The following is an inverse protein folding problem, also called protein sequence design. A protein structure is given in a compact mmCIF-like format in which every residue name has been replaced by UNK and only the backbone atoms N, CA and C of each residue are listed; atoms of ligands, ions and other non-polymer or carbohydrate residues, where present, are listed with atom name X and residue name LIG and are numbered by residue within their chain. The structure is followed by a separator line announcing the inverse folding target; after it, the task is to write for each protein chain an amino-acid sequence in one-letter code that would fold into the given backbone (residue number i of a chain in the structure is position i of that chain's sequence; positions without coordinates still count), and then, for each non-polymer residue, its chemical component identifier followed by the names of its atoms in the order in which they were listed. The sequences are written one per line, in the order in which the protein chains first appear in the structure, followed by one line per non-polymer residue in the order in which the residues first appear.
data_IF_473314893497
#
_entry.id   IF_473314893497
#
_cell.length_a   1.000
_cell.length_b   1.000
_cell.length_c   1.000
_cell.angle_alpha   90.00
_cell.angle_beta   90.00
_cell.angle_gamma   90.00
#
_symmetry.space_group_name_H-M   'P 1'
#
loop_
_entity.id
_entity.type
_entity.pdbx_description
1 polymer ?
#
# COMPACT_ATOMS: atom_id res chain seq x y z
N UNK A 1 -7.31 30.77 8.86
CA UNK A 1 -7.38 28.72 8.96
C UNK A 1 -6.10 28.70 8.19
N UNK A 2 -5.94 29.25 7.33
CA UNK A 2 -5.28 28.23 6.38
C UNK A 2 -3.53 29.03 6.33
N UNK A 3 -3.71 30.21 6.79
CA UNK A 3 -2.19 30.68 7.03
C UNK A 3 -1.14 30.13 7.94
N UNK A 4 -2.43 30.06 9.64
CA UNK A 4 -1.87 29.34 10.63
C UNK A 4 -1.64 28.13 10.28
N UNK A 5 -2.50 27.31 9.77
CA UNK A 5 -1.99 25.63 9.61
C UNK A 5 -0.72 25.30 8.61
N UNK A 6 -0.27 26.70 7.31
CA UNK A 6 0.71 26.60 6.69
C UNK A 6 2.07 26.85 7.51
N UNK A 7 1.62 28.10 8.49
CA UNK A 7 2.64 28.36 9.30
C UNK A 7 3.05 26.99 10.35
N UNK A 8 2.04 26.35 11.19
CA UNK A 8 2.38 25.27 11.95
C UNK A 8 3.13 24.07 10.97
N UNK A 9 2.47 23.90 10.03
CA UNK A 9 3.15 22.60 9.09
C UNK A 9 4.70 23.08 8.53
N UNK A 10 5.20 24.43 8.65
CA UNK A 10 6.35 24.94 8.61
C UNK A 10 7.21 24.62 9.77
N UNK A 11 6.55 24.71 11.19
CA UNK A 11 7.21 24.53 12.37
C UNK A 11 7.38 23.49 12.55
N UNK A 12 6.50 22.66 12.14
CA UNK A 12 6.74 21.17 12.31
C UNK A 12 7.68 20.41 11.63
N UNK A 13 7.86 21.00 10.22
CA UNK A 13 8.90 20.24 9.38
C UNK A 13 10.25 20.85 9.72
N UNK A 14 10.66 22.39 10.15
CA UNK A 14 11.75 22.78 10.71
C UNK A 14 12.19 21.69 11.81
N UNK A 15 11.44 22.09 13.12
CA UNK A 15 11.97 21.27 14.11
C UNK A 15 12.17 19.94 13.98
N UNK A 16 11.57 19.23 13.05
CA UNK A 16 11.98 17.60 12.54
C UNK A 16 13.30 17.88 11.56
N UNK A 17 13.93 18.42 11.61
CA UNK A 17 15.28 18.51 11.13
C UNK A 17 16.21 18.16 12.22
N UNK A 18 15.51 18.23 13.63
CA UNK A 18 16.81 17.99 14.45
C UNK A 18 16.88 15.87 14.45
N UNK A 19 15.54 15.54 13.89
CA UNK A 19 15.91 14.21 13.64
C UNK A 19 16.20 13.47 12.77
N UNK A 20 15.76 14.33 11.29
CA UNK A 20 16.21 13.37 10.28
C UNK A 20 15.82 14.39 9.29
N UNK A 21 17.05 14.79 8.03
CA UNK A 21 17.19 15.33 6.82
C UNK A 21 15.86 15.30 5.96
N UNK A 22 15.78 16.42 5.34
CA UNK A 22 14.37 16.34 4.57
C UNK A 22 14.99 15.26 3.48
N UNK A 23 13.55 14.21 2.73
CA UNK A 23 13.46 13.56 2.56
C UNK A 23 13.66 13.86 1.26
N UNK A 24 14.16 13.10 -0.43
CA UNK A 24 14.38 13.71 -1.30
C UNK A 24 12.67 13.90 -2.29
N UNK A 25 13.30 14.94 -2.82
CA UNK A 25 11.94 15.14 -4.11
C UNK A 25 13.06 14.86 -5.41
N UNK A 26 12.80 13.81 -6.24
CA UNK A 26 13.66 13.44 -7.19
C UNK A 26 12.87 13.17 -8.32
N UNK A 27 13.17 14.32 -9.82
CA UNK A 27 12.84 13.63 -10.55
C UNK A 27 13.17 12.46 -11.27
N UNK A 28 11.83 11.67 -11.98
CA UNK A 28 11.38 10.52 -12.56
C UNK A 28 11.74 10.17 -13.96
N UNK A 29 12.87 10.10 -14.60
CA UNK A 29 12.92 10.18 -15.97
C UNK A 29 12.13 9.19 -16.87
N UNK A 30 12.32 7.77 -15.85
CA UNK A 30 11.60 6.88 -16.72
C UNK A 30 9.74 7.09 -16.90
N UNK A 31 9.19 7.49 -15.84
CA UNK A 31 7.90 7.77 -15.63
C UNK A 31 8.17 9.12 -16.38
N UNK A 32 8.71 10.00 -16.04
CA UNK A 32 8.25 11.47 -17.03
C UNK A 32 8.19 11.31 -18.79
N UNK A 33 9.31 10.03 -18.81
CA UNK A 33 9.08 9.99 -20.89
C UNK A 33 7.67 9.25 -20.97
N UNK A 34 7.64 8.00 -19.55
CA UNK A 34 6.09 7.59 -20.06
C UNK A 34 4.88 8.34 -20.22
N UNK A 35 4.99 9.56 -19.47
CA UNK A 35 3.92 9.94 -19.17
C UNK A 35 3.84 11.12 -19.77
N UNK A 36 4.83 11.93 -20.50
CA UNK A 36 4.95 13.03 -21.16
C UNK A 36 4.43 14.56 -20.25
N UNK A 37 5.59 14.22 -18.95
CA UNK A 37 5.23 15.08 -17.86
C UNK A 37 6.36 15.26 -17.45
N UNK A 38 6.15 16.09 -16.27
CA UNK A 38 7.67 16.33 -15.27
C UNK A 38 7.36 15.56 -13.79
N UNK A 39 7.58 14.27 -14.12
CA UNK A 39 7.15 13.50 -12.58
C UNK A 39 8.38 13.42 -11.77
N UNK A 40 7.79 13.83 -10.58
CA UNK A 40 8.87 13.98 -9.77
C UNK A 40 8.22 12.78 -8.47
N UNK A 41 9.27 12.24 -7.61
CA UNK A 41 9.03 11.17 -6.69
C UNK A 41 9.51 11.94 -5.21
N UNK A 42 8.23 11.95 -4.52
CA UNK A 42 8.71 12.16 -2.87
C UNK A 42 8.73 11.49 -2.01
N UNK A 43 10.24 10.93 -1.78
CA UNK A 43 11.03 9.78 -1.45
C UNK A 43 10.75 9.31 0.30
N UNK A 44 9.45 9.40 0.52
CA UNK A 44 9.11 8.64 2.01
C UNK A 44 9.73 7.77 2.61
N UNK A 45 9.46 7.03 1.70
CA UNK A 45 10.52 5.38 1.26
C UNK A 45 11.97 5.34 2.39
N UNK A 46 12.47 6.23 2.06
CA UNK A 46 14.02 6.83 2.55
C UNK A 46 14.02 7.42 3.74
N UNK A 47 12.96 7.59 4.38
CA UNK A 47 12.81 8.22 5.98
C UNK A 47 13.57 7.26 7.08
N UNK A 48 13.97 7.20 8.27
CA UNK A 48 14.53 6.74 9.03
C UNK A 48 13.66 5.31 9.44
N UNK A 49 12.35 5.06 9.14
CA UNK A 49 11.16 4.00 9.45
C UNK A 49 10.65 3.62 8.10
N UNK A 50 11.56 4.12 6.79
CA UNK A 50 11.22 3.70 5.37
C UNK A 50 9.70 4.31 5.28
N UNK A 51 9.12 5.29 5.97
CA UNK A 51 7.90 5.89 5.44
C UNK A 51 7.71 6.66 6.13
N UNK A 52 6.19 7.94 5.99
CA UNK A 52 6.08 9.01 6.19
C UNK A 52 5.63 9.36 7.90
N UNK A 53 5.08 7.73 8.33
CA UNK A 53 4.77 7.85 9.58
C UNK A 53 5.34 8.42 10.82
N UNK A 54 6.73 8.32 11.05
CA UNK A 54 7.29 9.61 11.65
C UNK A 54 7.05 10.93 12.27
N UNK A 55 6.93 11.45 10.80
CA UNK A 55 6.45 12.98 10.89
C UNK A 55 5.08 13.63 11.63
N UNK A 56 3.83 12.49 11.72
CA UNK A 56 2.94 12.51 12.70
C UNK A 56 3.21 12.37 14.11
N UNK A 57 3.82 10.99 13.87
CA UNK A 57 3.88 10.98 15.57
C UNK A 57 5.32 11.99 16.23
N UNK A 58 6.20 12.67 15.31
CA UNK A 58 7.10 13.64 15.92
C UNK A 58 6.15 15.05 16.30
N UNK A 59 5.28 15.22 15.86
CA UNK A 59 4.35 16.45 15.94
C UNK A 59 3.70 16.47 17.14
N UNK A 60 3.02 15.16 16.97
CA UNK A 60 2.15 15.25 18.11
C UNK A 60 3.24 14.63 19.45
N UNK A 61 3.91 13.94 19.64
CA UNK A 61 4.50 13.72 20.75
C UNK A 61 5.59 15.04 21.34
N UNK A 62 5.92 15.55 20.77
CA UNK A 62 6.70 17.07 21.05
C UNK A 62 5.86 17.87 22.03
N UNK A 63 4.50 18.09 21.19
CA UNK A 63 3.24 18.96 21.47
C UNK A 63 2.43 18.95 23.15
N UNK A 64 2.90 17.38 23.85
CA UNK A 64 2.20 16.94 24.70
C UNK A 64 3.43 16.19 26.02
N UNK A 65 4.66 16.43 25.45
CA UNK A 65 6.54 16.14 26.21
C UNK A 65 6.44 17.37 26.68
N UNK A 66 6.60 17.61 27.94
CA UNK A 66 7.28 16.31 28.99
C UNK A 66 5.79 16.23 29.87
N UNK A 67 4.38 16.74 29.83
CA UNK A 67 3.52 16.59 30.46
C UNK A 67 2.83 14.97 30.11
N UNK A 68 3.51 14.32 28.76
CA UNK A 68 3.26 13.22 28.93
C UNK A 68 4.61 11.99 28.78
N UNK A 69 4.75 10.91 29.46
CA UNK A 69 5.76 10.32 29.24
C UNK A 69 5.81 9.32 28.80
N UNK A 70 4.60 8.34 28.93
CA UNK A 70 3.90 7.34 28.23
C UNK A 70 3.12 7.23 26.99
N UNK A 71 3.54 7.03 25.65
CA UNK A 71 3.14 6.63 24.60
C UNK A 71 2.82 5.78 24.34
N UNK A 72 1.44 5.33 23.55
CA UNK A 72 0.82 4.01 23.14
C UNK A 72 0.14 3.90 21.56
N UNK A 73 0.61 2.80 20.90
CA UNK A 73 -0.42 2.87 19.63
C UNK A 73 -0.88 1.22 19.15
N UNK A 74 -1.79 1.22 18.55
CA UNK A 74 -2.01 0.07 18.28
C UNK A 74 -1.56 -0.48 17.03
N UNK A 75 -0.72 -1.02 16.51
CA UNK A 75 -0.56 -1.43 15.01
C UNK A 75 0.49 -2.15 14.85
N UNK A 76 0.80 -3.04 13.95
CA UNK A 76 2.00 -4.02 13.64
C UNK A 76 2.62 -3.39 12.12
N UNK A 77 2.74 -2.04 11.96
CA UNK A 77 3.06 -1.66 11.13
C UNK A 77 3.67 -0.10 10.96
N UNK A 78 3.46 0.32 9.80
CA UNK A 78 4.32 1.82 9.59
C UNK A 78 4.33 2.58 10.83
N UNK A 79 3.24 2.77 11.35
CA UNK A 79 2.79 3.66 12.02
C UNK A 79 3.78 3.24 13.55
N UNK A 80 3.35 1.82 14.00
CA UNK A 80 4.38 1.00 15.09
C UNK A 80 5.79 1.74 15.10
N UNK A 81 6.25 1.60 13.10
CA UNK A 81 7.56 1.72 13.40
C UNK A 81 7.79 3.00 13.92
N UNK A 82 7.15 3.75 13.50
CA UNK A 82 7.21 5.57 13.54
C UNK A 82 6.91 6.02 15.07
N UNK A 83 6.13 5.55 16.04
CA UNK A 83 6.28 5.77 17.32
C UNK A 83 7.25 5.19 18.03
N UNK A 84 8.06 3.63 17.44
CA UNK A 84 9.17 3.39 18.58
C UNK A 84 9.70 3.97 18.10
N UNK A 85 10.28 4.53 16.74
CA UNK A 85 11.46 5.10 16.71
C UNK A 85 11.34 7.06 17.65
N UNK A 86 9.95 7.12 17.41
CA UNK A 86 9.94 8.47 17.95
C UNK A 86 10.46 8.45 19.68
N UNK A 87 9.53 7.32 20.48
CA UNK A 87 9.87 7.10 21.53
C UNK A 87 11.01 6.99 22.61
N UNK A 88 12.12 6.43 21.29
CA UNK A 88 13.48 6.07 21.32
C UNK A 88 14.72 7.41 21.38
N UNK A 89 13.86 8.34 20.25
CA UNK A 89 15.10 9.81 20.22
C UNK A 89 14.08 10.58 21.54
N UNK A 90 12.94 10.65 21.69
CA UNK A 90 12.78 11.78 22.76
C UNK A 90 13.18 10.79 24.26
N UNK A 91 13.85 9.78 24.39
CA UNK A 91 13.69 8.76 26.08
C UNK A 91 12.45 8.57 26.71
N UNK A 92 11.06 8.50 25.70
CA UNK A 92 10.02 8.68 26.59
C UNK A 92 9.47 6.95 26.83
N UNK A 93 8.35 6.35 27.47
CA UNK A 93 8.23 4.70 27.12
C UNK A 93 7.23 4.83 26.15
N UNK A 94 7.35 4.07 25.23
CA UNK A 94 6.14 3.40 24.37
C UNK A 94 5.62 1.93 24.54
N UNK A 95 4.44 1.95 24.61
CA UNK A 95 3.92 0.50 24.57
C UNK A 95 2.81 0.16 23.23
N UNK A 96 3.28 -0.41 22.33
CA UNK A 96 2.85 -0.83 21.14
C UNK A 96 2.50 -2.37 21.37
N UNK A 97 0.96 -2.03 20.78
CA UNK A 97 0.03 -3.39 21.05
C UNK A 97 -0.20 -3.69 19.73
N UNK A 98 0.17 -5.14 19.30
CA UNK A 98 0.19 -5.73 17.90
C UNK A 98 -0.99 -6.95 18.46
N UNK A 99 -1.65 -7.59 16.78
CA UNK A 99 -2.42 -8.92 17.15
C UNK A 99 -1.11 -9.85 17.69
N UNK A 100 -1.92 -10.98 18.03
CA UNK A 100 -0.93 -12.13 18.69
C UNK A 100 -1.05 -13.25 17.64
N UNK A 101 -1.51 -12.72 16.14
CA UNK A 101 -0.79 -13.32 14.87
C UNK A 101 0.00 -12.50 14.15
N UNK A 102 0.46 -11.56 14.72
CA UNK A 102 1.45 -10.97 14.17
C UNK A 102 3.24 -11.15 13.92
N UNK A 103 3.35 -11.30 12.50
CA UNK A 103 4.77 -12.00 12.06
C UNK A 103 6.11 -11.46 13.13
N UNK A 104 6.79 -12.39 13.17
CA UNK A 104 7.76 -12.00 14.29
C UNK A 104 8.90 -11.02 13.57
N UNK A 105 9.04 -11.40 12.52
CA UNK A 105 9.59 -10.13 11.80
C UNK A 105 9.09 -8.48 11.65
N UNK A 106 7.80 -8.57 11.98
CA UNK A 106 7.31 -6.97 12.53
C UNK A 106 7.61 -6.62 13.99
N UNK A 107 7.72 -7.70 14.49
CA UNK A 107 7.46 -7.67 16.21
C UNK A 107 9.19 -7.23 16.14
N UNK A 108 10.20 -7.79 15.92
CA UNK A 108 11.52 -7.49 15.69
C UNK A 108 11.78 -6.13 15.17
N UNK A 109 11.49 -5.80 14.36
CA UNK A 109 11.23 -4.78 13.61
C UNK A 109 11.62 -3.53 14.34
N UNK A 110 10.19 -3.28 15.02
CA UNK A 110 9.71 -2.17 15.96
C UNK A 110 10.71 -2.07 17.23
N UNK A 111 10.48 -3.42 17.62
CA UNK A 111 11.65 -3.59 18.56
C UNK A 111 13.10 -2.33 18.53
N UNK A 112 13.84 -3.37 17.38
CA UNK A 112 14.72 -2.81 17.15
C UNK A 112 14.43 -1.10 16.51
N UNK A 113 13.62 -0.37 16.02
CA UNK A 113 13.42 1.31 15.87
C UNK A 113 13.25 1.75 17.89
N UNK A 114 12.67 0.99 18.59
CA UNK A 114 12.49 1.67 19.56
C UNK A 114 13.46 0.98 20.72
N UNK A 115 14.37 0.32 20.78
CA UNK A 115 15.36 -0.37 21.73
C UNK A 115 14.94 -0.56 22.92
N UNK A 116 15.49 -0.03 23.48
CA UNK A 116 14.76 -0.02 25.63
C UNK A 116 13.46 0.55 25.77
N UNK A 117 13.77 1.79 25.14
CA UNK A 117 12.49 2.81 25.48
C UNK A 117 10.73 1.97 25.18
N UNK A 118 10.81 0.98 24.36
CA UNK A 118 9.28 0.54 23.95
C UNK A 118 9.12 -1.30 24.32
N UNK A 119 8.02 -1.32 24.66
CA UNK A 119 7.48 -2.76 25.21
C UNK A 119 6.65 -3.03 23.99
N UNK A 120 6.40 -3.91 23.67
CA UNK A 120 5.19 -4.65 22.42
C UNK A 120 4.69 -5.88 23.24
N UNK A 121 3.07 -5.44 23.35
CA UNK A 121 2.48 -6.34 23.91
C UNK A 121 1.43 -6.91 22.44
N UNK A 122 1.47 -8.21 22.43
CA UNK A 122 0.46 -9.05 21.79
C UNK A 122 -0.84 -9.23 22.42
N UNK A 123 -1.85 -8.78 21.95
CA UNK A 123 -3.37 -8.65 22.66
C UNK A 123 -3.93 -8.85 21.19
N UNK A 124 -5.19 -9.41 21.76
CA UNK A 124 -5.66 -10.02 20.50
C UNK A 124 -5.78 -10.58 19.19
N UNK A 125 -6.53 -11.55 18.48
CA UNK A 125 -6.89 -12.38 17.54
C UNK A 125 -6.66 -10.79 16.00
N UNK A 126 -7.34 -9.68 16.35
CA UNK A 126 -7.44 -9.10 15.32
C UNK A 126 -7.51 -7.18 15.62
N UNK A 127 -7.57 -6.89 14.71
CA UNK A 127 -7.04 -4.95 15.25
C UNK A 127 -8.12 -4.44 15.75
N UNK A 128 -9.23 -4.47 16.25
CA UNK A 128 -9.85 -4.11 17.31
C UNK A 128 -9.86 -4.68 17.99
N UNK A 129 -9.63 -5.47 18.50
CA UNK A 129 -9.65 -6.52 20.11
C UNK A 129 -8.13 -5.61 20.25
N UNK A 130 -7.05 -5.56 19.58
CA UNK A 130 -5.87 -4.59 19.98
C UNK A 130 -6.02 -3.29 20.05
N UNK A 131 -6.56 -2.64 19.43
CA UNK A 131 -6.87 -0.95 19.48
C UNK A 131 -7.62 -1.14 20.72
N UNK A 132 -9.07 -1.72 20.73
CA UNK A 132 -9.82 -1.59 22.29
C UNK A 132 -8.86 -1.96 23.53
N UNK A 133 -7.53 -2.56 23.21
CA UNK A 133 -7.25 -2.70 24.50
C UNK A 133 -5.86 -1.50 24.92
N UNK A 134 -5.59 -0.74 23.73
CA UNK A 134 -4.40 0.20 23.62
C UNK A 134 -5.32 1.13 23.94
N UNK A 135 -6.27 1.07 23.86
CA UNK A 135 -7.14 2.66 24.54
C UNK A 135 -7.23 2.60 25.75
N UNK A 136 -7.64 1.42 26.34
CA UNK A 136 -8.24 0.60 27.61
C UNK A 136 -7.04 0.93 28.47
N UNK A 137 -5.95 0.75 28.04
CA UNK A 137 -4.22 1.00 29.17
C UNK A 137 -3.92 2.71 29.01
N UNK A 138 -4.65 3.24 27.92
CA UNK A 138 -4.25 4.88 27.92
C UNK A 138 -5.22 5.11 28.72
N UNK A 139 -6.64 4.84 29.37
CA UNK A 139 -7.17 5.39 30.56
C UNK A 139 -6.92 5.01 32.12
N UNK A 140 -6.29 3.53 31.71
CA UNK A 140 -5.68 3.33 33.28
C UNK A 140 -4.37 3.59 33.58
N UNK A 141 -3.09 3.92 32.76
CA UNK A 141 -1.76 4.10 33.26
C UNK A 141 -2.02 5.35 32.92
N UNK A 142 -2.93 6.49 32.30
CA UNK A 142 -3.02 8.02 32.33
C UNK A 142 -1.86 8.16 30.88
N UNK A 143 -1.74 7.06 30.12
CA UNK A 143 -0.48 7.17 29.10
C UNK A 143 -1.65 8.24 27.80
N UNK A 144 -0.54 8.40 26.85
CA UNK A 144 -1.01 9.44 25.52
C UNK A 144 -1.28 8.48 24.32
N UNK A 145 -2.53 8.24 23.87
CA UNK A 145 -2.71 7.24 22.55
C UNK A 145 -2.44 8.09 21.43
N UNK A 146 -1.36 7.50 20.97
CA UNK A 146 -1.17 8.19 19.66
C UNK A 146 -1.65 7.56 18.56
N UNK A 147 -2.76 8.15 17.84
CA UNK A 147 -3.20 8.27 16.81
C UNK A 147 -2.52 7.69 15.34
N UNK A 148 -3.06 7.00 14.49
CA UNK A 148 -2.25 6.47 13.30
C UNK A 148 -2.53 7.79 12.50
N UNK A 149 -3.38 8.26 12.25
CA UNK A 149 -4.27 9.62 11.24
C UNK A 149 -4.74 10.51 12.14
N UNK A 150 -5.84 10.26 12.63
CA UNK A 150 -6.89 10.85 13.25
C UNK A 150 -6.98 11.70 14.85
N UNK A 151 -6.11 12.38 14.22
CA UNK A 151 -5.29 13.20 15.11
C UNK A 151 -4.91 14.53 13.94
N UNK A 152 -5.05 16.34 14.87
CA UNK A 152 -5.16 17.36 14.52
C UNK A 152 -3.35 17.47 14.12
N UNK A 153 -2.42 17.11 15.69
CA UNK A 153 -1.10 17.19 15.65
C UNK A 153 -0.49 16.39 14.62
N UNK A 154 -0.64 14.75 14.44
CA UNK A 154 -0.40 14.25 13.27
C UNK A 154 -0.70 14.52 12.10
N UNK A 155 -1.62 15.33 11.58
CA UNK A 155 -2.19 15.48 10.76
C UNK A 155 -1.52 17.00 10.23
N UNK A 156 -0.90 17.63 11.20
CA UNK A 156 0.03 18.80 10.80
C UNK A 156 1.43 18.48 10.27
N UNK A 157 2.13 17.69 11.49
CA UNK A 157 3.27 16.65 11.34
C UNK A 157 2.97 15.64 9.66
N UNK A 158 2.27 15.23 9.64
CA UNK A 158 2.47 14.73 8.07
C UNK A 158 2.38 15.78 7.01
N UNK A 159 1.58 17.01 7.43
CA UNK A 159 1.69 18.55 6.42
C UNK A 159 3.24 19.00 5.68
N UNK A 160 4.32 18.13 7.04
CA UNK A 160 5.45 18.68 6.79
C UNK A 160 6.15 17.87 5.39
N UNK A 161 5.59 17.14 4.66
CA UNK A 161 5.60 16.54 3.67
C UNK A 161 5.19 17.54 2.08
N UNK A 162 3.98 18.36 2.62
CA UNK A 162 3.74 19.21 1.72
C UNK A 162 4.99 20.66 1.71
N UNK A 163 5.28 21.05 2.77
CA UNK A 163 6.29 21.68 3.02
C UNK A 163 7.42 21.26 2.33
N UNK A 164 7.79 20.49 2.55
CA UNK A 164 8.99 19.76 1.41
C UNK A 164 9.20 19.78 0.33
N UNK A 165 8.36 19.28 -0.27
CA UNK A 165 7.50 19.12 -1.84
C UNK A 165 7.76 20.76 -2.83
N UNK A 166 7.13 22.09 -1.91
CA UNK A 166 7.26 23.02 -2.35
C UNK A 166 8.29 23.64 -2.45
N UNK A 167 9.34 23.70 -1.38
CA UNK A 167 10.73 24.15 -0.80
C UNK A 167 11.69 23.54 -1.47
N UNK A 168 11.52 22.25 -1.90
CA UNK A 168 12.13 21.43 -2.83
C UNK A 168 12.17 21.90 -4.52
N UNK A 169 10.67 21.74 -4.96
CA UNK A 169 10.66 22.10 -5.95
C UNK A 169 10.95 23.69 -6.26
N UNK A 170 10.98 24.65 -5.57
CA UNK A 170 10.36 25.71 -5.27
C UNK A 170 9.33 26.38 -6.10
N UNK A 171 8.00 25.98 -6.21
CA UNK A 171 6.76 26.10 -6.60
C UNK A 171 6.01 25.32 -6.04
N UNK A 172 4.63 25.56 -6.00
CA UNK A 172 3.81 24.74 -5.77
C UNK A 172 3.69 23.88 -7.42
N UNK A 173 3.45 22.49 -6.84
CA UNK A 173 3.62 21.22 -8.14
C UNK A 173 1.81 21.62 -9.06
N UNK A 174 1.76 21.28 -10.13
CA UNK A 174 0.41 21.32 -10.67
C UNK A 174 -0.67 20.57 -10.29
N UNK A 175 -0.05 18.94 -10.08
CA UNK A 175 -0.79 18.09 -9.36
C UNK A 175 -0.03 17.19 -8.64
N UNK A 176 -0.78 16.80 -7.51
CA UNK A 176 -0.13 15.40 -6.42
C UNK A 176 -1.05 14.69 -6.29
N UNK A 177 -0.61 13.38 -6.51
CA UNK A 177 -1.25 11.83 -6.36
C UNK A 177 -0.96 11.23 -5.16
N UNK A 178 -1.80 11.30 -4.31
CA UNK A 178 -2.07 10.71 -2.58
C UNK A 178 -2.57 9.66 -2.50
N UNK A 179 -1.84 8.47 -1.73
CA UNK A 179 -2.51 7.48 -1.37
C UNK A 179 -3.06 8.03 -0.09
N UNK A 180 -4.23 7.15 0.25
CA UNK A 180 -5.55 7.26 1.23
C UNK A 180 -6.23 6.19 1.67
N UNK A 181 -5.16 5.91 2.94
CA UNK A 181 -6.36 5.13 4.03
C UNK A 181 -6.90 6.09 4.85
N UNK A 182 -6.58 5.71 5.99
CA UNK A 182 -7.41 6.99 7.11
C UNK A 182 -6.97 8.17 6.67
N UNK A 183 -6.25 8.64 6.01
CA UNK A 183 -6.32 10.15 5.28
C UNK A 183 -5.47 10.93 6.03
N UNK A 184 -4.57 10.97 7.25
CA UNK A 184 -3.28 11.42 7.93
C UNK A 184 -2.86 12.20 6.77
N UNK A 185 -1.75 11.55 6.05
CA UNK A 185 -1.35 12.52 4.80
C UNK A 185 -1.79 12.97 3.72
N UNK A 186 -2.65 12.58 3.33
CA UNK A 186 -4.00 13.01 2.27
C UNK A 186 -4.40 14.70 2.69
N UNK A 187 -5.49 14.07 3.79
CA UNK A 187 -5.58 15.44 4.60
C UNK A 187 -4.67 16.73 4.99
N UNK A 188 -3.09 16.53 5.53
CA UNK A 188 -2.11 17.04 5.56
C UNK A 188 -1.84 18.27 4.51
N UNK A 189 -0.92 17.53 3.37
CA UNK A 189 -0.99 17.76 2.43
C UNK A 189 -2.13 18.44 2.10
N UNK A 190 -3.05 18.02 1.53
CA UNK A 190 -4.59 18.72 0.88
C UNK A 190 -4.70 20.27 1.70
N UNK A 191 -4.42 20.08 2.91
CA UNK A 191 -4.80 21.26 4.21
C UNK A 191 -3.63 22.32 4.19
N UNK A 192 -2.36 22.06 3.36
CA UNK A 192 -1.52 22.50 2.97
C UNK A 192 -1.29 23.77 1.74
N UNK A 193 -1.74 22.91 0.10
CA UNK A 193 -2.09 23.58 -0.83
C UNK A 193 -2.98 23.97 -1.05
N UNK A 194 -4.20 22.79 0.00
CA UNK A 194 -5.19 23.67 -0.76
C UNK A 194 -5.70 24.40 -2.09
N UNK A 195 -6.55 24.71 -2.54
CA UNK A 195 -7.06 25.15 -4.33
C UNK A 195 -5.58 25.43 -4.86
N UNK A 196 -4.77 25.67 -4.59
CA UNK A 196 -3.08 25.78 -5.59
C UNK A 196 -2.66 24.71 -6.18
N UNK A 197 -3.21 23.70 -5.56
CA UNK A 197 -3.22 22.41 -6.76
C UNK A 197 -3.79 21.47 -7.26
N UNK A 198 -3.52 21.02 -7.71
CA UNK A 198 -5.04 19.57 -8.19
C UNK A 198 -4.51 18.52 -7.51
N UNK A 199 -5.59 17.57 -6.94
CA UNK A 199 -5.20 15.98 -6.39
C UNK A 199 -5.52 15.38 -7.36
N UNK A 200 -5.05 13.89 -6.70
CA UNK A 200 -5.76 12.76 -7.36
C UNK A 200 -5.61 11.81 -5.63
N UNK A 201 -6.51 11.31 -5.22
CA UNK A 201 -6.48 10.65 -3.91
C UNK A 201 -7.07 9.29 -4.21
N UNK A 202 -5.77 8.50 -4.18
CA UNK A 202 -5.84 6.80 -4.40
C UNK A 202 -6.41 5.91 -3.31
N UNK A 203 -6.79 4.82 -4.08
CA UNK A 203 -7.08 4.21 -2.42
C UNK A 203 -7.32 2.51 -3.41
N UNK A 204 -7.25 1.32 -2.60
CA UNK A 204 -7.16 0.23 -3.34
C UNK A 204 -8.60 -0.19 -3.23
N UNK A 205 -9.13 -0.63 -4.27
CA UNK A 205 -10.23 -1.51 -4.64
C UNK A 205 -11.30 -1.82 -3.56
N UNK A 206 -10.48 -2.75 -3.16
CA UNK A 206 -11.26 -3.46 -1.53
C UNK A 206 -10.76 -2.94 -0.40
N UNK A 207 -10.80 -1.48 0.01
CA UNK A 207 -10.69 -0.60 0.84
C UNK A 207 -11.09 0.82 0.53
N UNK A 208 -12.18 1.27 0.13
CA UNK A 208 -12.74 2.59 -0.50
C UNK A 208 -13.08 3.56 0.61
N UNK A 209 -12.39 4.20 1.88
CA UNK A 209 -12.53 4.76 2.73
C UNK A 209 -12.94 5.70 2.75
N UNK A 210 -12.15 6.85 1.51
CA UNK A 210 -12.49 8.14 1.37
C UNK A 210 -14.37 8.44 0.38
N UNK A 211 -13.84 7.52 -0.42
CA UNK A 211 -14.93 7.45 -1.91
C UNK A 211 -16.16 6.82 -0.81
N UNK A 212 -16.07 6.14 0.07
CA UNK A 212 -17.41 5.93 0.83
C UNK A 212 -17.62 6.81 1.88
N UNK A 213 -17.01 7.63 2.30
CA UNK A 213 -17.64 8.71 2.66
C UNK A 213 -17.87 9.78 2.77
N UNK A 214 -17.15 10.62 1.25
CA UNK A 214 -17.53 11.33 0.50
C UNK A 214 -19.28 11.29 0.11
N UNK A 215 -19.42 9.99 -0.69
CA UNK A 215 -20.68 9.54 -1.00
C UNK A 215 -21.94 10.07 0.05
N UNK A 216 -21.51 9.37 1.66
CA UNK A 216 -22.46 9.27 2.61
C UNK A 216 -22.26 10.92 2.96
N UNK A 217 -21.41 11.83 2.82
CA UNK A 217 -21.40 12.94 3.69
C UNK A 217 -20.76 12.67 5.08
N UNK A 218 -19.80 11.70 5.38
CA UNK A 218 -19.64 11.16 7.15
C UNK A 218 -18.59 10.15 6.88
N UNK A 219 -17.62 9.80 7.68
CA UNK A 219 -16.93 8.79 7.92
C UNK A 219 -17.49 7.63 8.36
N UNK A 220 -17.97 6.78 7.11
CA UNK A 220 -18.52 5.20 7.29
C UNK A 220 -17.70 3.91 7.52
N UNK A 221 -18.07 2.79 7.85
CA UNK A 221 -17.30 1.77 8.16
C UNK A 221 -17.94 0.79 6.47
N UNK A 222 -16.66 0.68 6.24
CA UNK A 222 -17.00 -0.22 5.00
C UNK A 222 -16.23 -1.82 4.51
N UNK A 223 -16.24 -2.30 6.25
CA UNK A 223 -15.75 -3.88 6.18
C UNK A 223 -17.15 -4.54 5.38
N UNK A 224 -16.21 -5.69 5.15
CA UNK A 224 -14.81 -6.19 4.94
C UNK A 224 -14.18 -5.73 3.88
N UNK A 225 -12.77 -5.54 4.62
CA UNK A 225 -12.01 -4.81 3.12
C UNK A 225 -10.88 -6.01 2.97
N UNK A 226 -10.23 -5.65 2.08
CA UNK A 226 -8.96 -6.58 1.56
C UNK A 226 -7.71 -5.99 2.25
N UNK A 227 -7.04 -6.98 2.58
CA UNK A 227 -5.77 -6.37 3.79
C UNK A 227 -4.43 -6.34 3.10
N UNK A 228 -5.13 -6.66 1.74
CA UNK A 228 -3.11 -6.89 0.88
C UNK A 228 -2.35 -5.64 0.80
N UNK A 229 -3.12 -4.59 0.89
CA UNK A 229 -2.36 -2.80 0.99
C UNK A 229 -2.71 -3.06 2.11
N UNK A 230 -1.61 -3.30 3.06
CA UNK A 230 -2.16 -2.67 4.43
C UNK A 230 -1.82 -1.60 4.83
N UNK A 231 -1.19 -0.92 4.40
CA UNK A 231 -1.04 0.93 4.55
C UNK A 231 -1.93 1.65 4.67
N UNK A 232 -3.24 1.54 3.41
CA UNK A 232 -4.08 1.94 2.72
C UNK A 232 -5.53 1.25 3.40
N UNK A 233 -5.34 -0.42 3.66
CA UNK A 233 -6.51 -0.78 3.90
C UNK A 233 -7.12 -0.55 5.32
N UNK A 234 -7.84 0.93 5.50
CA UNK A 234 -8.42 1.41 6.17
C UNK A 234 -10.07 0.92 5.99
N UNK A 235 -11.12 0.89 7.10
CA UNK A 235 -12.10 0.36 7.17
C UNK A 235 -13.30 2.03 7.62
N UNK A 236 -12.61 2.58 7.82
CA UNK A 236 -13.40 3.91 8.19
C UNK A 236 -12.08 5.10 8.38
N UNK A 237 -12.32 6.11 7.12
CA UNK A 237 -11.98 7.26 7.46
C UNK A 237 -11.21 8.28 8.28
N UNK A 238 -10.64 9.13 9.37
CA UNK A 238 -10.44 9.37 11.01
C UNK A 238 -11.54 10.80 10.21
N UNK A 239 -12.33 10.77 11.30
CA UNK A 239 -13.39 12.07 11.74
C UNK A 239 -12.28 13.46 11.15
N UNK A 240 -11.47 13.62 11.40
CA UNK A 240 -10.65 15.09 11.10
C UNK A 240 -9.92 14.64 10.02
N UNK A 241 -9.73 14.01 9.82
CA UNK A 241 -9.27 14.07 8.45
C UNK A 241 -10.28 13.85 6.94
N UNK A 242 -11.72 13.32 7.36
CA UNK A 242 -12.65 13.48 6.59
C UNK A 242 -13.40 15.11 6.30
N UNK A 243 -13.21 15.34 7.88
CA UNK A 243 -13.54 17.19 7.46
C UNK A 243 -12.69 17.84 7.08
N UNK A 244 -11.80 17.81 6.63
CA UNK A 244 -10.22 18.61 5.65
C UNK A 244 -10.79 18.18 4.49
N UNK A 245 -11.24 16.67 3.92
CA UNK A 245 -11.36 16.23 2.58
C UNK A 245 -12.75 16.27 2.49
N UNK A 246 -13.87 16.70 2.74
CA UNK A 246 -15.29 16.39 2.92
C UNK A 246 -15.90 17.50 1.53
N UNK A 247 -14.86 18.06 1.36
CA UNK A 247 -15.26 19.03 -0.07
C UNK A 247 -14.81 18.61 -1.67
N UNK A 248 -13.61 17.55 -1.41
CA UNK A 248 -13.20 16.71 -2.44
C UNK A 248 -14.06 16.06 -3.53
N UNK A 249 -13.71 16.39 -4.69
CA UNK A 249 -14.84 16.42 -5.72
C UNK A 249 -14.22 13.97 -5.63
N UNK A 250 -15.92 13.51 -5.91
CA UNK A 250 -15.43 12.08 -6.24
C UNK A 250 -14.62 11.63 -7.46
N UNK A 251 -14.73 12.24 -8.14
CA UNK A 251 -14.13 12.23 -9.64
C UNK A 251 -12.16 12.71 -9.30
N UNK A 252 -12.13 13.06 -8.44
CA UNK A 252 -10.63 12.74 -8.13
C UNK A 252 -10.00 11.71 -7.01
N UNK A 253 -11.15 10.66 -6.98
CA UNK A 253 -10.61 9.67 -6.14
C UNK A 253 -10.66 8.45 -7.15
N UNK A 254 -9.56 7.88 -7.00
CA UNK A 254 -9.09 6.79 -7.79
C UNK A 254 -9.13 5.56 -7.57
N UNK A 255 -9.64 4.44 -7.63
CA UNK A 255 -9.36 3.12 -7.35
C UNK A 255 -8.91 1.94 -8.15
N UNK A 256 -7.92 1.29 -7.35
CA UNK A 256 -6.99 0.77 -8.10
C UNK A 256 -7.17 -0.89 -7.24
N UNK A 257 -7.46 -1.68 -8.49
CA UNK A 257 -7.07 -3.59 -7.75
C UNK A 257 -6.00 -3.72 -7.32
N UNK A 258 -5.66 -4.46 -6.37
CA UNK A 258 -4.56 -4.30 -5.43
C UNK A 258 -3.68 -5.28 -6.31
N UNK A 259 -4.42 -6.20 -6.95
CA UNK A 259 -3.10 -7.14 -8.43
C UNK A 259 -2.40 -5.95 -9.05
N UNK A 260 -3.04 -5.19 -9.79
CA UNK A 260 -2.44 -3.87 -10.66
C UNK A 260 -1.52 -3.42 -9.87
N UNK A 261 -1.47 -3.14 -8.68
CA UNK A 261 -0.13 -2.05 -8.11
C UNK A 261 0.92 -2.88 -8.04
N UNK A 262 1.01 -4.46 -7.68
CA UNK A 262 1.89 -5.53 -8.01
C UNK A 262 3.18 -4.73 -9.11
N UNK A 263 2.19 -4.86 -10.32
CA UNK A 263 2.67 -4.38 -11.42
C UNK A 263 4.06 -3.25 -11.08
N UNK A 264 3.30 -2.47 -10.84
CA UNK A 264 4.06 -1.36 -10.25
C UNK A 264 5.59 -1.75 -9.40
N UNK A 265 4.96 -2.15 -8.24
CA UNK A 265 6.35 -2.97 -7.36
C UNK A 265 7.01 -3.69 -8.05
N UNK A 266 6.83 -4.52 -9.39
CA UNK A 266 7.88 -5.18 -9.76
C UNK A 266 8.54 -3.99 -10.88
N UNK A 267 7.73 -3.25 -11.61
CA UNK A 267 8.09 -2.07 -12.61
C UNK A 267 9.57 -1.16 -11.48
N UNK A 268 9.08 -0.71 -10.77
CA UNK A 268 9.74 0.02 -10.08
C UNK A 268 10.97 -0.30 -9.37
N UNK A 269 10.96 -1.60 -8.70
CA UNK A 269 12.16 -2.33 -8.42
C UNK A 269 13.40 -3.03 -9.62
N UNK A 270 12.64 -3.28 -11.06
CA UNK A 270 13.41 -4.12 -11.88
C UNK A 270 13.84 -2.59 -12.67
N UNK A 271 13.19 -1.74 -13.21
CA UNK A 271 13.77 -0.54 -13.41
C UNK A 271 14.33 0.33 -13.10
N UNK A 272 13.65 0.85 -11.90
CA UNK A 272 14.41 2.11 -11.15
C UNK A 272 15.20 1.71 -9.46
N UNK A 273 14.91 0.44 -9.32
CA UNK A 273 15.82 0.00 -8.15
C UNK A 273 14.94 0.77 -6.78
N UNK A 274 13.84 0.68 -6.80
CA UNK A 274 13.35 1.22 -5.78
C UNK A 274 12.08 0.17 -5.28
N UNK A 275 12.58 0.01 -3.60
CA UNK A 275 11.69 -0.99 -3.11
C UNK A 275 10.61 -0.09 -2.45
N UNK A 276 9.57 -0.52 -3.23
CA UNK A 276 8.13 0.12 -2.78
C UNK A 276 7.24 -0.88 -1.81
N UNK A 277 6.56 -0.79 -0.67
CA UNK A 277 5.44 -1.41 -0.19
C UNK A 277 4.21 -1.19 -1.21
N UNK A 278 3.12 -1.94 -1.02
CA UNK A 278 1.86 -1.92 -1.67
C UNK A 278 1.52 -0.67 -1.82
N UNK A 279 1.26 -0.24 -0.79
CA UNK A 279 0.58 1.64 0.10
C UNK A 279 1.80 2.64 -0.74
N UNK A 280 2.87 2.23 -0.64
CA UNK A 280 4.18 3.17 -1.45
C UNK A 280 3.81 3.41 -2.99
N UNK A 281 3.67 2.47 -3.73
CA UNK A 281 3.27 2.44 -5.26
C UNK A 281 1.99 2.59 -5.29
N UNK A 282 1.20 3.06 -4.73
CA UNK A 282 -0.59 3.61 -5.32
C UNK A 282 -0.17 4.59 -6.02
N UNK A 283 0.85 5.26 -5.73
CA UNK A 283 0.16 7.00 -5.85
C UNK A 283 1.20 7.04 -7.69
N UNK A 284 2.43 6.15 -7.51
CA UNK A 284 2.52 6.15 -8.84
C UNK A 284 1.44 5.19 -10.05
N UNK A 285 1.24 4.10 -9.45
CA UNK A 285 0.09 3.06 -10.16
C UNK A 285 -0.93 4.26 -10.87
N UNK A 286 -1.24 5.11 -9.78
CA UNK A 286 -2.56 6.20 -10.46
C UNK A 286 -2.13 7.45 -11.88
N UNK A 287 -0.89 7.10 -12.27
CA UNK A 287 -0.40 7.91 -12.79
C UNK A 287 -1.08 7.26 -14.28
N UNK A 288 -1.05 6.11 -14.31
CA UNK A 288 -1.85 5.67 -15.38
C UNK A 288 -3.32 6.09 -15.81
N UNK A 289 -4.43 6.30 -14.90
CA UNK A 289 -5.44 6.79 -14.84
C UNK A 289 -5.67 8.22 -15.43
N UNK A 290 -4.79 9.15 -14.78
CA UNK A 290 -4.36 10.64 -15.72
C UNK A 290 -4.01 11.10 -16.44
N UNK A 291 -3.04 10.25 -17.15
CA UNK A 291 -2.24 10.52 -18.11
C UNK A 291 -2.57 11.40 -18.80
N UNK A 292 -3.63 11.29 -19.70
CA UNK A 292 -3.98 12.59 -20.67
C UNK A 292 -3.95 14.35 -19.73
N UNK A 293 -4.52 14.14 -18.62
CA UNK A 293 -4.74 15.07 -17.64
C UNK A 293 -3.34 15.69 -17.26
N UNK A 294 -2.48 14.96 -17.39
CA UNK A 294 -1.22 15.48 -16.82
C UNK A 294 -0.04 15.80 -17.69
N UNK A 295 -0.13 16.16 -18.96
CA UNK A 295 1.05 16.11 -20.03
C UNK A 295 1.46 17.32 -19.58
N UNK A 296 2.63 17.52 -20.16
CA UNK A 296 3.38 18.70 -19.99
C UNK A 296 3.54 19.52 -18.80
N UNK A 297 2.52 19.03 -17.46
CA UNK A 297 3.11 19.51 -16.00
C UNK A 297 4.02 18.84 -15.38
N UNK A 298 3.64 19.87 -14.15
CA UNK A 298 4.74 18.74 -12.60
C UNK A 298 4.18 18.50 -11.71
N UNK A 299 4.29 16.81 -11.94
CA UNK A 299 3.54 15.95 -11.18
C UNK A 299 4.25 15.69 -9.82
N UNK A 300 3.67 15.42 -8.94
CA UNK A 300 4.37 14.75 -7.82
C UNK A 300 3.64 13.45 -7.12
N UNK A 301 4.10 12.55 -7.03
CA UNK A 301 3.92 10.67 -6.44
C UNK A 301 4.37 11.36 -5.33
N UNK A 302 3.54 10.64 -4.14
CA UNK A 302 4.21 10.44 -2.83
C UNK A 302 4.53 8.95 -2.98
N UNK A 303 5.80 8.18 -2.60
CA UNK A 303 6.20 7.11 -2.52
C UNK A 303 6.08 6.88 -1.18
N UNK A 304 4.97 6.65 -0.50
CA UNK A 304 4.77 6.72 1.07
C UNK A 304 5.61 5.89 1.69
N UNK A 305 5.85 4.99 1.27
CA UNK A 305 6.74 3.28 2.65
C UNK A 305 7.51 2.60 1.49
N UNK A 306 8.64 2.15 2.37
CA UNK A 306 9.07 0.67 1.60
C UNK A 306 9.27 -0.30 2.11
N UNK A 307 8.51 -0.26 3.65
CA UNK A 307 8.81 -1.38 4.80
C UNK A 307 8.25 -2.72 3.76
N UNK A 308 9.02 -3.21 2.61
CA UNK A 308 8.68 -4.39 1.91
C UNK A 308 8.97 -5.13 2.53
N UNK A 309 8.31 -6.61 2.72
CA UNK A 309 8.56 -7.95 3.35
C UNK A 309 8.89 -8.62 1.61
N UNK A 310 10.59 -9.22 1.26
CA UNK A 310 11.12 -9.98 0.64
C UNK A 310 10.20 -11.47 0.36
N UNK A 311 9.92 -11.86 1.88
CA UNK A 311 8.91 -13.24 1.32
C UNK A 311 8.19 -12.97 0.74
N UNK A 312 7.05 -11.70 0.58
CA UNK A 312 6.37 -11.76 -0.50
C UNK A 312 6.59 -11.29 -1.65
N UNK A 313 7.55 -11.45 -2.17
CA UNK A 313 8.23 -10.92 -3.72
C UNK A 313 7.66 -11.88 -4.35
N UNK A 314 7.55 -13.04 -4.50
CA UNK A 314 6.91 -14.07 -5.11
C UNK A 314 5.39 -14.40 -4.88
N UNK A 315 4.50 -13.91 -4.21
CA UNK A 315 3.37 -13.58 -4.20
C UNK A 315 3.17 -12.35 -5.11
N UNK A 316 3.50 -11.36 -4.95
CA UNK A 316 3.19 -9.98 -5.58
C UNK A 316 4.09 -10.20 -6.96
N UNK A 317 5.15 -10.46 -7.20
CA UNK A 317 5.14 -10.98 -8.77
C UNK A 317 3.93 -12.16 -9.43
N UNK A 318 3.69 -13.03 -8.94
CA UNK A 318 2.33 -14.11 -9.55
C UNK A 318 1.48 -13.17 -9.36
N UNK A 319 0.85 -12.06 -8.72
CA UNK A 319 -0.58 -11.30 -8.43
C UNK A 319 -0.36 -10.08 -9.90
N UNK A 320 1.08 -9.68 -10.27
CA UNK A 320 0.91 -9.01 -11.28
C UNK A 320 1.75 -9.88 -12.11
N UNK A 321 1.66 -10.35 -12.75
CA UNK A 321 1.87 -11.48 -13.75
C UNK A 321 0.39 -12.29 -14.11
N UNK A 322 -0.63 -12.19 -12.95
CA UNK A 322 -1.98 -12.66 -13.51
C UNK A 322 -2.51 -11.61 -13.94
N UNK A 323 -2.74 -10.31 -13.54
CA UNK A 323 -3.01 -9.46 -13.89
C UNK A 323 -3.25 -9.13 -15.19
N UNK A 324 -1.26 -8.72 -15.20
CA UNK A 324 -1.30 -8.77 -16.68
C UNK A 324 -1.45 -9.60 -17.75
N UNK A 325 -2.02 -10.74 -17.17
CA UNK A 325 -2.56 -12.03 -18.00
C UNK A 325 -1.86 -12.57 -18.93
N UNK A 326 -0.52 -12.16 -18.21
CA UNK A 326 0.83 -13.20 -18.64
C UNK A 326 1.14 -14.59 -18.07
N UNK A 327 0.05 -14.83 -16.90
CA UNK A 327 0.32 -16.16 -16.11
C UNK A 327 -1.36 -16.30 -15.81
N UNK A 328 -1.54 -17.80 -16.45
CA UNK A 328 -2.98 -18.40 -16.15
C UNK A 328 -3.00 -19.65 -15.57
N UNK A 329 -3.93 -19.83 -14.65
CA UNK A 329 -4.19 -21.66 -14.57
C UNK A 329 -5.30 -22.10 -14.93
N UNK A 330 -5.27 -23.37 -15.06
CA UNK A 330 -6.19 -24.43 -15.62
C UNK A 330 -5.93 -25.52 -14.85
N UNK A 331 -7.29 -25.98 -14.69
CA UNK A 331 -7.28 -27.56 -14.12
C UNK A 331 -7.86 -28.15 -16.09
N UNK A 332 -7.39 -28.94 -16.08
CA UNK A 332 -7.32 -29.52 -17.59
C UNK A 332 -7.79 -30.87 -17.01
N UNK A 333 -8.93 -31.45 -18.35
CA UNK A 333 -9.42 -33.03 -18.66
C UNK A 333 -8.70 -33.64 -18.95
N UNK A 334 -7.70 -34.18 -18.65
CA UNK A 334 -6.94 -34.76 -19.30
C UNK A 334 -7.03 -36.79 -19.78
N UNK A 335 -7.70 -37.00 -21.31
CA UNK A 335 -7.81 -38.07 -21.33
C UNK A 335 -5.96 -39.31 -20.80
N UNK A 336 -7.07 -40.55 -20.07
CA UNK A 336 -6.03 -41.38 -19.86
C UNK A 336 -5.62 -42.84 -20.69
N UNK A 337 -5.20 -42.11 -21.51
CA UNK A 337 -4.70 -42.53 -22.42
C UNK A 337 -3.31 -42.31 -22.94
N UNK A 338 -2.31 -43.40 -23.12
CA UNK A 338 -0.93 -43.38 -23.83
C UNK A 338 -0.74 -41.84 -24.53
N UNK A 339 0.35 -41.05 -24.25
CA UNK A 339 0.61 -39.49 -25.14
C UNK A 339 0.41 -38.37 -24.92
N UNK A 340 -0.84 -38.78 -24.18
CA UNK A 340 -2.14 -37.63 -24.11
C UNK A 340 -1.18 -36.29 -23.56
N UNK A 341 -0.37 -36.57 -22.71
CA UNK A 341 0.75 -35.40 -22.00
C UNK A 341 1.58 -34.91 -23.42
N UNK A 342 1.98 -36.03 -24.00
CA UNK A 342 3.15 -35.50 -24.88
C UNK A 342 2.03 -34.75 -25.99
N UNK A 343 1.12 -35.22 -26.29
CA UNK A 343 0.40 -34.26 -27.09
C UNK A 343 -0.04 -33.07 -26.41
N UNK A 344 -0.68 -32.91 -25.43
CA UNK A 344 -0.76 -31.60 -24.82
C UNK A 344 0.76 -30.55 -25.15
N UNK A 345 1.52 -31.32 -25.04
CA UNK A 345 2.79 -30.17 -24.55
C UNK A 345 3.60 -30.05 -26.04
N UNK A 346 2.80 -30.60 -26.65
CA UNK A 346 3.44 -30.30 -28.20
C UNK A 346 2.31 -28.88 -28.95
N UNK A 347 1.26 -28.24 -28.28
CA UNK A 347 0.45 -27.18 -28.02
C UNK A 347 0.93 -26.25 -27.83
N UNK A 348 2.15 -26.40 -26.79
CA UNK A 348 2.52 -25.05 -25.50
C UNK A 348 3.84 -24.48 -27.33
N UNK A 349 3.16 -23.02 -27.21
CA UNK A 349 4.38 -22.04 -27.79
C UNK A 349 5.67 -22.07 -27.54
N UNK A 350 6.94 -21.62 -28.43
CA UNK A 350 8.28 -21.96 -27.80
C UNK A 350 8.69 -20.90 -26.81
N UNK A 351 7.89 -20.23 -26.56
CA UNK A 351 7.55 -18.97 -25.02
C UNK A 351 6.38 -19.22 -24.04
N UNK A 352 6.11 -20.32 -24.00
CA UNK A 352 5.24 -20.82 -23.25
C UNK A 352 5.79 -22.03 -22.18
N UNK A 353 5.76 -21.06 -20.88
CA UNK A 353 6.18 -21.93 -19.39
C UNK A 353 5.65 -22.68 -19.08
N UNK A 354 6.07 -23.80 -18.48
CA UNK A 354 5.02 -24.59 -17.48
C UNK A 354 5.30 -23.95 -15.72
N UNK A 355 4.80 -23.14 -15.31
CA UNK A 355 4.93 -22.37 -14.27
C UNK A 355 4.71 -24.09 -12.92
N UNK A 356 3.77 -24.27 -13.02
CA UNK A 356 3.14 -25.00 -12.10
C UNK A 356 2.02 -26.37 -12.68
N UNK A 357 2.61 -27.28 -12.78
CA UNK A 357 1.76 -28.80 -12.77
C UNK A 357 1.66 -29.90 -11.86
N UNK A 358 0.84 -30.34 -11.85
CA UNK A 358 0.62 -30.95 -10.83
C UNK A 358 -1.02 -32.33 -11.05
N UNK A 359 -0.52 -33.80 -11.34
CA UNK A 359 -1.14 -34.32 -12.01
C UNK A 359 -2.10 -35.51 -10.70
N UNK A 360 -3.57 -35.26 -10.57
CA UNK A 360 -4.60 -36.00 -9.76
C UNK A 360 -5.06 -37.08 -10.73
N UNK A 361 -4.77 -38.61 -10.19
CA UNK A 361 -5.38 -39.72 -11.22
C UNK A 361 -6.03 -40.24 -10.07
N UNK A 362 -7.34 -39.74 -10.69
CA UNK A 362 -8.47 -40.39 -9.88
C UNK A 362 -9.20 -42.00 -10.58
N UNK A 363 -9.05 -43.18 -9.63
CA UNK A 363 -8.86 -44.71 -10.02
C UNK A 363 -10.10 -45.14 -10.31
N UNK A 364 -11.26 -44.08 -10.71
CA UNK A 364 -13.27 -44.36 -11.10
C UNK A 364 -13.00 -43.39 -12.74
N UNK A 365 -12.31 -43.07 -12.95
CA UNK A 365 -12.94 -42.38 -14.08
C UNK A 365 -11.66 -41.96 -15.48
N UNK A 366 -12.62 -42.24 -16.78
CA UNK A 366 -11.67 -42.40 -18.10
C UNK A 366 -10.51 -41.38 -18.49
N UNK A 367 -10.57 -40.02 -17.27
CA UNK A 367 -9.75 -39.17 -17.66
C UNK A 367 -9.13 -38.52 -15.85
N UNK A 368 -8.08 -37.93 -15.90
CA UNK A 368 -7.24 -37.47 -15.28
C UNK A 368 -7.93 -35.85 -14.67
N UNK A 369 -7.54 -35.01 -13.76
CA UNK A 369 -7.30 -33.40 -13.61
C UNK A 369 -6.29 -33.43 -13.81
N UNK A 370 -5.59 -32.08 -14.43
CA UNK A 370 -3.93 -31.96 -14.29
C UNK A 370 -4.67 -30.17 -13.73
N UNK A 371 -3.93 -30.29 -12.63
CA UNK A 371 -3.89 -28.48 -12.46
C UNK A 371 -2.25 -28.18 -13.18
N UNK A 372 -2.49 -26.90 -13.83
CA UNK A 372 -1.43 -26.43 -14.82
C UNK A 372 -1.62 -24.98 -14.38
N UNK A 373 -0.03 -24.34 -14.23
CA UNK A 373 0.19 -22.90 -13.91
C UNK A 373 1.10 -22.63 -15.66
N UNK A 374 0.40 -21.63 -16.53
CA UNK A 374 1.12 -21.63 -17.64
C UNK A 374 1.24 -19.78 -17.54
N UNK A 375 2.89 -19.73 -18.16
CA UNK A 375 3.05 -18.09 -17.97
C UNK A 375 3.73 -18.17 -19.78
N UNK A 376 3.45 -16.84 -20.12
CA UNK A 376 3.32 -16.81 -21.45
C UNK A 376 3.98 -15.23 -21.54
N UNK A 377 5.17 -14.64 -22.76
CA UNK A 377 5.46 -13.41 -23.03
C UNK A 377 4.61 -12.61 -22.98
N UNK A 378 3.25 -12.37 -23.80
CA UNK A 378 2.11 -11.89 -23.83
C UNK A 378 0.71 -12.08 -23.59
N UNK A 379 0.30 -11.16 -23.06
CA UNK A 379 -1.23 -12.15 -23.04
C UNK A 379 -1.98 -12.52 -24.16
N UNK A 380 -2.09 -11.80 -25.07
CA UNK A 380 -2.35 -12.30 -26.59
C UNK A 380 -1.74 -13.71 -27.08
N UNK A 381 -1.06 -14.41 -26.20
CA UNK A 381 -0.88 -15.76 -26.43
C UNK A 381 -1.29 -16.98 -25.93
N UNK A 382 -2.55 -16.42 -25.41
CA UNK A 382 -3.24 -17.32 -24.82
C UNK A 382 -4.65 -17.71 -25.33
N UNK A 383 -4.77 -16.52 -26.37
CA UNK A 383 -6.21 -16.83 -27.33
C UNK A 383 -5.84 -17.82 -28.55
N UNK A 384 -4.60 -17.82 -28.81
CA UNK A 384 -4.21 -19.17 -29.91
C UNK A 384 -3.95 -20.33 -28.98
N UNK A 385 -3.59 -20.23 -27.97
CA UNK A 385 -3.14 -21.68 -26.99
C UNK A 385 -4.64 -22.54 -26.76
N UNK A 386 -5.34 -21.68 -26.50
CA UNK A 386 -6.86 -22.06 -26.14
C UNK A 386 -7.08 -22.85 -27.20
N UNK A 387 -7.46 -21.86 -28.26
CA UNK A 387 -8.12 -22.46 -29.63
C UNK A 387 -7.51 -23.88 -29.97
N UNK A 388 -5.98 -24.01 -30.10
CA UNK A 388 -5.48 -24.91 -30.77
C UNK A 388 -6.04 -26.32 -29.28
N UNK A 389 -6.25 -26.09 -27.68
CA UNK A 389 -6.52 -27.24 -26.92
C UNK A 389 -7.79 -27.62 -27.17
N UNK A 390 -8.88 -26.19 -27.53
CA UNK A 390 -9.85 -26.77 -28.01
C UNK A 390 -9.97 -27.66 -29.07
N UNK A 391 -9.33 -27.71 -30.16
CA UNK A 391 -9.18 -28.50 -31.43
C UNK A 391 -8.75 -29.61 -31.44
N UNK A 392 -7.44 -29.70 -30.18
CA UNK A 392 -7.27 -31.17 -30.15
C UNK A 392 -8.67 -31.64 -29.12
N UNK A 393 -9.24 -31.15 -28.59
CA UNK A 393 -10.40 -31.65 -27.88
C UNK A 393 -10.18 -32.15 -26.21
N UNK A 394 -9.17 -31.21 -25.92
CA UNK A 394 -9.21 -31.47 -24.45
C UNK A 394 -9.86 -30.18 -23.95
N UNK A 395 -10.69 -30.54 -22.71
CA UNK A 395 -11.50 -29.47 -21.82
C UNK A 395 -11.05 -28.53 -20.76
N UNK A 396 -11.14 -27.26 -20.21
CA UNK A 396 -10.68 -26.79 -19.23
C UNK A 396 -11.12 -26.15 -18.57
N UNK A 397 -11.04 -25.44 -17.22
CA UNK A 397 -11.69 -24.68 -16.50
C UNK A 397 -10.59 -23.76 -16.53
N UNK A 398 -10.52 -22.81 -16.41
CA UNK A 398 -9.62 -21.27 -16.38
C UNK A 398 -10.18 -20.73 -14.72
N UNK A 399 -9.24 -21.22 -13.79
CA UNK A 399 -9.19 -20.89 -12.27
C UNK A 399 -8.00 -19.42 -11.90
N UNK A 400 -7.69 -18.90 -12.86
CA UNK A 400 -6.68 -17.50 -12.48
C UNK A 400 -7.58 -16.72 -12.14
N UNK A 401 -9.00 -16.45 -11.89
CA UNK A 401 -9.40 -15.53 -11.44
C UNK A 401 -10.43 -16.04 -9.91
N UNK A 402 -10.26 -17.37 -9.66
CA UNK A 402 -11.22 -17.76 -8.58
C UNK A 402 -10.44 -17.70 -7.61
N UNK A 403 -10.65 -16.66 -6.64
CA UNK A 403 -10.06 -16.59 -5.16
C UNK A 403 -9.73 -17.86 -4.42
N UNK A 404 -11.25 -18.58 -4.45
CA UNK A 404 -11.46 -19.18 -3.50
C UNK A 404 -10.26 -20.82 -3.68
N UNK A 405 -11.12 -21.24 -5.11
CA UNK A 405 -9.64 -22.28 -5.56
C UNK A 405 -8.31 -22.08 -5.59
N UNK A 406 -7.77 -20.40 -5.24
CA UNK A 406 -6.28 -20.08 -5.63
C UNK A 406 -6.16 -20.27 -4.19
N UNK A 407 -6.88 -20.05 -3.25
CA UNK A 407 -6.61 -19.42 -1.80
C UNK A 407 -5.73 -21.03 -1.49
N UNK A 408 -6.57 -22.18 -1.78
CA UNK A 408 -6.37 -24.14 -1.86
C UNK A 408 -5.31 -24.73 -2.56
N UNK A 409 -5.36 -24.05 -4.38
CA UNK A 409 -4.56 -24.70 -4.81
C UNK A 409 -3.34 -24.00 -5.37
N UNK A 410 -3.61 -22.91 -5.23
CA UNK A 410 -2.14 -21.90 -6.03
C UNK A 410 -1.41 -21.38 -4.67
#
# INVERSE_FOLDING_TARGET
MTDMFKTAARSAAQQMREVFPATPLMRNEHLSEKYDADIWLKREDLSPVRSYKLRGAFNAMRKVIPEKSVFVCASAGNHAQGVAFMCSHFGVKGVIFMPVTTPQQKIQKTKMFGGLQVEVCLIGDYFDKTLAAAQQYCVEEGAHFLSPFDDEDVIEGQASVAVEIEEQLGRVPDHILLPVGGGGLSSGVYSYFQNECRYSFVEPEGAPSLAKALAAGAPVDVSPINSFVDGAAVAKIGQRNFARLDRVAESDVIHLAEDRICVTIIEMLNVEGIVLEPAGALSIEALGEVADQIKGKTIVCVASGGNFDFERLPEVKERAQRYSGVKKYFILRMPQRPGALKEFLSILGPDDDICRFEYLKKSARNFGSVLIGIETRSPDSFGPFLAQLKDAGFTYTDITNDETLAQFVL
#
